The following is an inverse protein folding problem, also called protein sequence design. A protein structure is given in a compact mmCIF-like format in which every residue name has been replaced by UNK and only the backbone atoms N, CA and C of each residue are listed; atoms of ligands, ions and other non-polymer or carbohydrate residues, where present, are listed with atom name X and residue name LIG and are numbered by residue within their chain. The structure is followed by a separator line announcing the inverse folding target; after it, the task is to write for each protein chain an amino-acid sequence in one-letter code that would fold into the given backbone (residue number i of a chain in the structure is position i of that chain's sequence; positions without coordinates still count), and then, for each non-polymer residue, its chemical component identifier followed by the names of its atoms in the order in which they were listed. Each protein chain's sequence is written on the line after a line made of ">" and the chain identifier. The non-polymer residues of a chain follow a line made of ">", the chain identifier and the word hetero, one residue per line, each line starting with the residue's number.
data_IF_823207237123
#
_entry.id   IF_823207237123
#
_cell.length_a   1.000
_cell.length_b   1.000
_cell.length_c   1.000
_cell.angle_alpha   90.00
_cell.angle_beta   90.00
_cell.angle_gamma   90.00
#
_symmetry.space_group_name_H-M   'P 1'
#
loop_
_entity.id
_entity.type
_entity.pdbx_description
1 polymer ?
#
# COMPACT_ATOMS: atom_id res chain seq x y z
N UNK A 1 -36.43 1.53 22.63
CA UNK A 1 -35.16 0.65 22.23
C UNK A 1 -34.54 1.52 21.21
N UNK A 2 -33.67 1.88 22.19
CA UNK A 2 -32.13 2.70 21.19
C UNK A 2 -31.51 1.38 20.23
N UNK A 3 -31.65 1.13 19.16
CA UNK A 3 -30.71 0.04 18.56
C UNK A 3 -29.34 0.66 18.52
N UNK A 4 -28.49 0.60 19.41
CA UNK A 4 -27.04 1.02 19.65
C UNK A 4 -26.26 -0.07 18.98
N UNK A 5 -26.58 1.02 17.52
CA UNK A 5 -25.74 0.99 16.43
C UNK A 5 -24.09 -0.12 16.88
N UNK A 6 -24.02 -0.85 16.93
CA UNK A 6 -22.69 -1.51 17.08
C UNK A 6 -21.76 -1.05 16.69
N UNK A 7 -20.53 -1.02 16.82
CA UNK A 7 -19.73 -0.38 15.99
C UNK A 7 -18.94 -1.68 15.69
N UNK A 8 -18.83 -2.24 14.64
CA UNK A 8 -18.50 -2.45 13.67
C UNK A 8 -16.56 -2.31 12.88
N UNK A 9 -15.60 -2.43 13.29
CA UNK A 9 -15.16 -2.56 12.14
C UNK A 9 -13.86 -4.04 12.29
N UNK A 10 -13.57 -4.51 10.86
CA UNK A 10 -12.85 -5.92 10.77
C UNK A 10 -12.32 -5.31 9.32
N UNK A 11 -10.82 -6.39 9.49
CA UNK A 11 -10.43 -7.09 7.91
C UNK A 11 -11.52 -8.28 7.42
N UNK A 12 -11.63 -8.05 6.39
CA UNK A 12 -11.83 -9.09 5.68
C UNK A 12 -11.16 -9.79 4.62
N UNK A 13 -10.12 -9.24 4.08
CA UNK A 13 -9.53 -9.95 3.17
C UNK A 13 -8.02 -8.76 2.98
N UNK A 14 -6.76 -9.54 2.85
CA UNK A 14 -5.61 -8.31 2.27
C UNK A 14 -5.30 -9.08 1.49
N UNK A 15 -5.21 -8.26 0.03
CA UNK A 15 -4.15 -8.85 -1.13
C UNK A 15 -3.31 -7.73 -1.93
N UNK A 16 -2.88 -8.65 -2.92
CA UNK A 16 -2.15 -7.68 -3.89
C UNK A 16 -2.73 -7.37 -5.07
N UNK A 17 -2.89 -6.51 -5.50
CA UNK A 17 -3.75 -6.04 -6.60
C UNK A 17 -2.90 -5.78 -7.75
N UNK A 18 -1.99 -5.58 -7.46
CA UNK A 18 -0.83 -5.45 -8.81
C UNK A 18 0.80 -5.12 -7.66
N UNK A 19 1.58 -5.69 -8.99
CA UNK A 19 3.05 -5.37 -8.64
C UNK A 19 3.84 -5.37 -10.18
N UNK A 20 4.26 -4.61 -9.96
CA UNK A 20 5.84 -4.21 -10.90
C UNK A 20 7.00 -4.40 -10.12
N UNK A 21 7.87 -4.84 -11.04
CA UNK A 21 9.37 -4.27 -11.30
C UNK A 21 10.27 -3.97 -12.37
N UNK A 22 10.66 -3.36 -12.09
CA UNK A 22 11.96 -3.14 -13.33
C UNK A 22 13.04 -3.21 -13.14
N UNK A 23 14.15 -2.87 -13.47
CA UNK A 23 15.68 -3.10 -13.67
C UNK A 23 16.15 -2.80 -14.83
N UNK A 24 16.22 -1.13 -15.35
CA UNK A 24 16.16 -0.89 -16.39
C UNK A 24 17.87 -0.41 -17.45
N UNK A 25 18.79 0.05 -16.25
CA UNK A 25 19.80 -0.30 -15.74
C UNK A 25 20.57 -1.69 -15.74
N UNK A 26 20.24 -2.88 -15.10
CA UNK A 26 21.01 -4.21 -15.04
C UNK A 26 21.50 -4.73 -16.09
N UNK A 27 22.15 -5.53 -15.62
CA UNK A 27 22.96 -5.20 -14.74
C UNK A 27 24.13 -4.43 -14.41
N UNK A 28 24.41 -3.84 -15.46
CA UNK A 28 25.31 -2.46 -15.27
C UNK A 28 25.41 -1.99 -13.98
N UNK A 29 24.24 -0.93 -13.83
CA UNK A 29 24.45 -0.45 -12.54
C UNK A 29 24.59 -1.17 -11.33
N UNK A 30 24.42 -2.41 -11.44
CA UNK A 30 24.74 -2.92 -9.81
C UNK A 30 26.49 -2.87 -10.22
N UNK A 31 27.39 -3.01 -10.82
CA UNK A 31 28.75 -2.53 -10.89
C UNK A 31 29.32 -1.26 -10.79
N UNK A 32 28.59 -0.40 -10.70
CA UNK A 32 28.55 1.16 -10.51
C UNK A 32 29.09 1.48 -8.86
N UNK A 33 29.87 2.11 -8.93
CA UNK A 33 30.50 2.37 -7.75
C UNK A 33 29.28 3.92 -7.20
N UNK A 34 28.61 3.98 -5.85
CA UNK A 34 27.59 4.29 -4.96
C UNK A 34 26.62 4.09 -4.53
N UNK A 35 26.50 5.19 -3.69
CA UNK A 35 25.09 4.57 -2.78
C UNK A 35 23.64 4.47 -3.61
N UNK A 36 23.00 3.93 -3.43
CA UNK A 36 21.55 3.92 -4.51
C UNK A 36 20.69 5.42 -3.50
N UNK A 37 20.56 6.09 -4.37
CA UNK A 37 19.22 6.99 -4.03
C UNK A 37 17.79 6.54 -4.18
N UNK A 38 17.28 6.58 -3.03
CA UNK A 38 15.90 5.68 -2.99
C UNK A 38 15.06 7.06 -3.20
N UNK A 39 14.03 6.86 -3.70
CA UNK A 39 12.78 7.87 -3.74
C UNK A 39 11.79 6.88 -3.72
N UNK A 40 10.76 7.33 -2.08
CA UNK A 40 9.55 6.53 -2.20
C UNK A 40 8.06 7.12 -1.97
N UNK A 41 7.28 6.96 -3.23
CA UNK A 41 5.99 7.41 -3.07
C UNK A 41 4.98 6.55 -2.65
N UNK A 42 4.56 7.19 -1.86
CA UNK A 42 3.27 6.64 -1.05
C UNK A 42 1.65 7.43 -1.77
N UNK A 43 0.49 6.33 -2.27
CA UNK A 43 -0.60 6.61 -2.53
C UNK A 43 -1.66 5.69 -1.84
N UNK A 44 -2.71 6.46 -1.16
CA UNK A 44 -3.66 5.77 -0.40
C UNK A 44 -5.37 6.53 -1.13
N UNK A 45 -5.58 4.92 -1.49
CA UNK A 45 -6.98 5.16 -2.30
C UNK A 45 -7.95 4.45 -1.42
N UNK A 46 -9.33 5.08 -1.06
CA UNK A 46 -10.31 3.96 -0.50
C UNK A 46 -11.89 4.46 -1.36
N UNK A 47 -12.48 3.43 -1.40
CA UNK A 47 -13.56 3.52 -2.42
C UNK A 47 -14.49 2.51 -1.31
N UNK A 48 -16.04 3.23 -1.64
CA UNK A 48 -16.97 1.79 -0.76
C UNK A 48 -17.61 0.74 -1.81
N UNK A 49 -17.16 -0.31 -1.39
CA UNK A 49 -17.97 -1.36 -2.34
C UNK A 49 -19.13 -1.50 -2.26
N UNK A 50 -20.03 -1.17 -1.31
CA UNK A 50 -21.55 -1.46 -0.79
C UNK A 50 -22.06 -0.79 0.08
N UNK A 51 -23.54 -0.70 0.31
CA UNK A 51 -24.22 -0.04 1.25
C UNK A 51 -24.08 -0.72 2.55
N UNK A 52 -23.63 -1.85 2.47
CA UNK A 52 -23.61 -2.95 3.76
C UNK A 52 -22.32 -2.51 4.46
N UNK A 53 -21.46 -1.08 4.32
CA UNK A 53 -20.54 -0.71 5.04
C UNK A 53 -19.02 -1.30 4.84
N UNK A 54 -19.01 -2.03 3.42
CA UNK A 54 -17.95 -2.74 3.11
C UNK A 54 -16.70 -1.61 2.47
N UNK A 55 -15.21 -1.51 2.55
CA UNK A 55 -14.46 -0.52 1.80
C UNK A 55 -13.37 -1.02 1.63
N UNK A 56 -12.68 -1.00 0.00
CA UNK A 56 -11.51 -1.11 -0.32
C UNK A 56 -10.76 0.32 -0.06
N UNK A 57 -9.74 -0.29 0.33
CA UNK A 57 -8.32 0.39 0.70
C UNK A 57 -7.43 -0.21 -0.25
N UNK A 58 -6.80 0.68 -0.83
CA UNK A 58 -5.54 0.42 -1.87
C UNK A 58 -4.37 1.53 -1.26
N UNK A 59 -3.01 0.86 -1.02
CA UNK A 59 -2.39 1.51 -1.00
C UNK A 59 -1.43 1.37 -1.99
N UNK A 60 -0.87 2.42 -2.55
CA UNK A 60 0.06 2.56 -3.85
C UNK A 60 1.60 2.55 -3.06
N UNK A 61 2.97 1.96 -3.28
CA UNK A 61 3.91 2.33 -3.03
C UNK A 61 4.56 1.95 -4.21
N UNK A 62 5.68 3.05 -4.96
CA UNK A 62 6.39 2.99 -5.50
C UNK A 62 7.75 3.49 -5.19
N UNK A 63 8.94 2.78 -5.52
CA UNK A 63 10.14 2.77 -5.00
C UNK A 63 10.77 2.70 -6.10
N UNK A 64 11.94 4.23 -6.50
CA UNK A 64 12.70 4.08 -7.25
C UNK A 64 13.89 4.21 -6.55
N UNK A 65 15.31 3.30 -7.53
CA UNK A 65 16.49 4.05 -6.98
C UNK A 65 17.44 4.21 -7.87
N UNK A 66 18.01 5.51 -7.81
CA UNK A 66 19.02 6.06 -9.16
C UNK A 66 20.72 5.47 -8.35
N UNK A 67 21.47 5.67 -9.21
CA UNK A 67 22.85 5.45 -9.08
C UNK A 67 23.27 6.34 -10.00
N UNK A 68 24.46 7.57 -9.65
CA UNK A 68 25.02 8.32 -10.42
C UNK A 68 23.80 8.71 -11.51
N UNK A 69 22.66 9.46 -11.08
CA UNK A 69 21.45 9.60 -12.09
C UNK A 69 21.30 8.44 -13.48
N UNK A 70 21.60 7.33 -12.70
CA UNK A 70 21.15 5.95 -13.79
C UNK A 70 19.93 5.14 -12.86
N UNK A 71 18.75 5.06 -13.52
CA UNK A 71 17.76 4.41 -12.81
C UNK A 71 18.10 3.26 -12.61
N UNK A 72 18.56 2.48 -11.89
CA UNK A 72 19.04 0.91 -11.03
C UNK A 72 17.54 0.16 -11.13
N UNK A 73 16.55 0.53 -10.38
CA UNK A 73 15.15 -0.19 -10.45
C UNK A 73 14.02 0.87 -9.74
N UNK A 74 13.11 0.06 -10.00
CA UNK A 74 11.28 0.24 -9.85
C UNK A 74 11.10 -0.74 -10.00
N UNK A 75 9.99 -0.39 -8.46
CA UNK A 75 9.23 -1.68 -7.88
C UNK A 75 7.94 -0.74 -7.64
N UNK A 76 7.19 -0.89 -7.90
CA UNK A 76 5.46 -0.49 -7.51
C UNK A 76 4.49 -1.91 -7.68
N UNK A 77 4.47 -1.64 -5.95
CA UNK A 77 3.37 -2.58 -5.36
C UNK A 77 1.75 -1.96 -5.06
N UNK A 78 0.76 -2.39 -5.26
CA UNK A 78 -0.38 -1.94 -4.88
C UNK A 78 -0.98 -3.25 -3.93
N UNK A 79 -1.17 -2.52 -3.08
CA UNK A 79 -1.41 -3.60 -1.71
C UNK A 79 -3.12 -2.99 -1.59
N UNK A 80 -4.21 -3.83 -1.37
CA UNK A 80 -5.21 -3.84 -1.10
C UNK A 80 -5.82 -4.35 -0.01
N UNK A 81 -6.77 -4.21 0.58
CA UNK A 81 -7.57 -4.56 1.66
C UNK A 81 -9.23 -4.17 1.87
N UNK A 82 -9.88 -5.23 2.19
CA UNK A 82 -11.68 -5.13 2.14
C UNK A 82 -11.60 -5.02 3.88
N UNK A 83 -12.46 -3.98 4.38
CA UNK A 83 -12.79 -3.50 5.58
C UNK A 83 -14.36 -3.24 5.88
N UNK A 84 -14.83 -4.40 6.75
CA UNK A 84 -15.96 -4.10 7.39
C UNK A 84 -16.35 -2.48 8.50
N UNK A 85 -16.72 -1.66 7.66
CA UNK A 85 -17.03 -0.09 9.06
C UNK A 85 -18.55 -0.08 9.41
N UNK A 86 -19.16 -0.23 10.14
CA UNK A 86 -20.31 -0.06 10.80
C UNK A 86 -20.48 0.65 12.34
N UNK A 87 -21.24 1.74 11.71
CA UNK A 87 -21.74 2.73 13.42
C UNK A 87 -20.81 3.77 13.47
N UNK A 88 -19.39 4.09 12.42
CA UNK A 88 -18.53 4.42 12.65
C UNK A 88 -18.33 5.84 11.82
N UNK A 89 -19.63 6.21 11.23
CA UNK A 89 -19.51 7.76 10.42
C UNK A 89 -18.99 8.61 10.65
N UNK A 90 -18.52 9.16 11.97
CA UNK A 90 -17.65 9.87 12.13
C UNK A 90 -16.22 9.82 11.99
N UNK A 91 -15.78 9.23 12.20
CA UNK A 91 -14.18 8.55 12.02
C UNK A 91 -13.74 7.72 10.98
N UNK A 92 -14.65 7.30 9.96
CA UNK A 92 -14.35 6.64 8.46
C UNK A 92 -13.30 6.82 7.88
N UNK A 93 -13.61 8.14 7.54
CA UNK A 93 -12.30 8.92 6.63
C UNK A 93 -11.20 8.56 7.58
N UNK A 94 -10.54 8.74 8.50
CA UNK A 94 -9.62 8.65 9.11
C UNK A 94 -9.05 6.75 9.61
N UNK A 95 -9.89 6.57 9.42
CA UNK A 95 -9.69 4.84 9.08
C UNK A 95 -9.60 4.63 7.60
N UNK A 96 -9.68 5.03 7.12
CA UNK A 96 -10.01 4.92 5.82
C UNK A 96 -8.18 5.39 5.69
N UNK A 97 -8.05 6.46 6.00
CA UNK A 97 -6.70 7.74 5.23
C UNK A 97 -5.88 6.79 6.16
N UNK A 98 -5.64 6.25 7.37
CA UNK A 98 -4.96 6.16 8.00
C UNK A 98 -4.55 4.82 8.88
N UNK A 99 -5.67 4.06 9.64
CA UNK A 99 -5.15 3.70 10.19
C UNK A 99 -5.70 2.15 9.51
N UNK A 100 -6.24 1.96 8.13
CA UNK A 100 -6.14 0.64 6.76
C UNK A 100 -4.81 0.44 6.50
N UNK A 101 -4.30 1.68 5.96
CA UNK A 101 -3.15 1.81 5.08
C UNK A 101 -1.91 1.13 6.66
N UNK A 102 -1.81 1.82 7.61
CA UNK A 102 -1.10 1.29 8.65
C UNK A 102 -1.35 -0.19 9.10
N UNK A 103 -2.35 -0.93 8.84
CA UNK A 103 -2.12 -2.29 9.09
C UNK A 103 -1.75 -2.83 8.08
N UNK A 104 -1.74 -2.84 6.44
CA UNK A 104 -1.27 -3.26 5.81
C UNK A 104 0.16 -2.92 5.08
N UNK A 105 1.23 -1.56 6.21
CA UNK A 105 2.18 -1.59 5.72
C UNK A 105 3.17 -2.62 6.08
N UNK A 106 2.84 -3.75 6.98
CA UNK A 106 3.97 -4.72 7.14
C UNK A 106 3.77 -5.58 6.02
N UNK A 107 2.49 -5.55 5.20
CA UNK A 107 2.77 -6.69 3.77
C UNK A 107 3.17 -5.84 3.03
N UNK A 108 3.07 -5.24 2.59
CA UNK A 108 3.75 -3.82 1.60
C UNK A 108 5.17 -4.14 1.62
N UNK A 109 5.59 -3.63 2.89
CA UNK A 109 7.47 -3.91 2.93
C UNK A 109 7.88 -4.84 2.80
N UNK A 110 6.95 -6.21 3.30
CA UNK A 110 7.43 -7.36 3.05
C UNK A 110 7.48 -7.64 1.40
N UNK A 111 6.13 -7.38 0.54
CA UNK A 111 6.64 -7.72 -0.83
C UNK A 111 7.56 -6.53 -1.35
N UNK A 112 8.07 -5.11 -1.36
CA UNK A 112 8.95 -4.06 -1.51
C UNK A 112 9.86 -5.07 -1.32
N UNK A 113 10.47 -5.34 0.02
CA UNK A 113 11.44 -6.11 0.25
C UNK A 113 12.05 -7.72 -0.48
N UNK A 114 10.73 -8.24 -1.12
CA UNK A 114 10.95 -9.41 -1.81
C UNK A 114 11.25 -9.10 -3.23
N UNK A 115 10.99 -7.61 -3.60
CA UNK A 115 11.50 -7.45 -5.51
C UNK A 115 12.83 -6.87 -5.12
N UNK A 116 13.09 -6.01 -4.17
CA UNK A 116 14.63 -5.60 -4.24
C UNK A 116 15.47 -6.41 -3.72
N UNK A 117 15.64 -7.43 -2.92
CA UNK A 117 16.34 -8.07 -2.15
C UNK A 117 17.11 -7.52 -0.72
#
# INVERSE_FOLDING_TARGET
>A
MSEEQQRVFQIQRIYVKDVSFEAPGAPEVFLEQGQPKVNVQLGNQARRLNESGEFEVEVTVTVTAEINEKTAYIAEVKQAGIFTIKGMDAEVEQLLGAYCPNMMFPYIREEIASLIG
#
